data_IF_242990448249
#
_entry.id   IF_242990448249
#
_cell.length_a   1.000
_cell.length_b   1.000
_cell.length_c   1.000
_cell.angle_alpha   90.00
_cell.angle_beta   90.00
_cell.angle_gamma   90.00
#
_symmetry.space_group_name_H-M   'P 1'
#
loop_
_entity.id
_entity.type
_entity.pdbx_description
1 polymer ?
#
# COMPACT_ATOMS: atom_id res chain seq x y z
N UNK A 1 35.27 -46.66 -40.16
CA UNK A 1 34.79 -45.30 -40.40
C UNK A 1 34.31 -44.58 -38.97
N UNK A 2 34.83 -43.96 -38.58
CA UNK A 2 34.37 -42.69 -37.20
C UNK A 2 33.86 -41.85 -38.00
N UNK A 3 32.26 -41.40 -36.97
CA UNK A 3 31.88 -40.40 -37.33
C UNK A 3 32.01 -39.41 -35.91
N UNK A 4 32.09 -38.59 -35.84
CA UNK A 4 32.88 -37.59 -35.06
C UNK A 4 31.66 -36.98 -34.47
N UNK A 5 31.59 -36.51 -32.91
CA UNK A 5 30.40 -35.48 -32.36
C UNK A 5 31.21 -34.40 -32.69
N UNK A 6 29.97 -33.30 -32.62
CA UNK A 6 30.33 -31.65 -32.84
C UNK A 6 30.03 -31.67 -31.49
N UNK A 7 30.52 -31.18 -30.79
CA UNK A 7 30.05 -30.23 -29.00
C UNK A 7 29.73 -28.71 -29.61
N UNK A 8 29.05 -27.94 -29.41
CA UNK A 8 29.25 -26.50 -29.71
C UNK A 8 28.91 -25.89 -28.44
N UNK A 9 30.71 -25.37 -27.82
CA UNK A 9 30.32 -24.76 -26.61
C UNK A 9 29.75 -23.43 -27.25
N UNK A 10 28.95 -23.15 -26.03
CA UNK A 10 28.39 -21.64 -25.86
C UNK A 10 29.09 -21.26 -24.58
N UNK A 11 29.89 -19.92 -25.36
CA UNK A 11 30.99 -19.37 -23.94
C UNK A 11 29.65 -17.97 -23.42
N UNK A 12 28.80 -18.05 -22.25
CA UNK A 12 28.60 -17.34 -21.51
C UNK A 12 29.05 -15.95 -20.95
N UNK A 13 28.71 -14.86 -21.76
CA UNK A 13 29.34 -13.21 -21.83
C UNK A 13 28.78 -13.37 -20.15
N UNK A 14 29.82 -13.04 -19.25
CA UNK A 14 29.52 -12.26 -17.58
C UNK A 14 29.48 -10.28 -17.86
N UNK A 15 28.18 -9.90 -17.83
CA UNK A 15 28.70 -8.09 -17.47
C UNK A 15 28.36 -7.97 -16.22
N UNK A 16 29.96 -7.69 -15.88
CA UNK A 16 29.57 -7.09 -14.52
C UNK A 16 29.14 -5.34 -14.42
N UNK A 17 27.51 -5.21 -14.10
CA UNK A 17 27.50 -3.82 -14.02
C UNK A 17 27.93 -3.23 -12.46
N UNK A 18 29.14 -2.47 -12.87
CA UNK A 18 29.32 -1.18 -11.59
C UNK A 18 28.47 -0.47 -11.60
N UNK A 19 28.22 -0.24 -9.75
CA UNK A 19 27.28 0.19 -9.07
C UNK A 19 27.50 1.77 -9.02
N UNK A 20 27.31 2.70 -9.77
CA UNK A 20 27.44 4.01 -9.66
C UNK A 20 26.55 4.45 -8.28
N UNK A 21 27.20 4.67 -7.43
CA UNK A 21 26.52 5.46 -5.94
C UNK A 21 27.34 7.25 -6.13
N UNK A 22 26.09 8.28 -6.58
CA UNK A 22 26.70 9.43 -6.25
C UNK A 22 25.16 9.61 -6.46
N UNK A 23 24.69 10.54 -5.07
CA UNK A 23 23.55 11.84 -4.64
C UNK A 23 23.85 12.17 -3.88
N UNK A 24 24.31 13.33 -3.77
CA UNK A 24 25.08 13.70 -2.48
C UNK A 24 24.21 14.63 -1.35
N UNK A 25 24.33 14.80 -0.32
CA UNK A 25 23.74 15.67 0.50
C UNK A 25 24.06 17.11 0.12
N UNK A 26 23.81 18.04 -0.20
CA UNK A 26 24.12 18.84 0.48
C UNK A 26 23.40 20.18 1.69
N UNK A 27 23.95 20.43 2.60
CA UNK A 27 23.39 21.63 3.53
C UNK A 27 22.85 22.80 2.64
N UNK A 28 21.39 23.26 3.11
CA UNK A 28 20.72 24.57 2.90
C UNK A 28 21.00 25.42 4.08
N UNK A 29 22.46 26.01 3.89
CA UNK A 29 22.43 27.21 4.82
C UNK A 29 21.63 28.58 4.49
N UNK A 30 20.53 28.81 5.22
CA UNK A 30 19.67 29.96 4.79
C UNK A 30 19.90 31.33 6.32
N UNK A 31 21.27 31.99 5.78
CA UNK A 31 21.60 32.77 6.81
C UNK A 31 20.96 34.09 6.55
N UNK A 32 20.31 34.78 7.62
CA UNK A 32 19.13 35.91 7.74
C UNK A 32 19.80 37.37 7.67
N UNK A 33 18.07 37.99 7.53
CA UNK A 33 18.27 39.70 8.01
C UNK A 33 18.24 40.45 6.71
N UNK A 34 17.87 41.92 6.94
CA UNK A 34 16.80 42.35 8.07
C UNK A 34 16.08 43.23 7.39
N UNK A 35 15.46 43.85 8.17
CA UNK A 35 13.84 44.84 8.76
C UNK A 35 13.82 46.04 7.33
N UNK A 36 12.72 46.18 7.22
CA UNK A 36 12.71 47.50 6.71
C UNK A 36 10.93 47.90 6.90
N UNK A 37 10.97 48.75 8.28
CA UNK A 37 9.74 49.74 8.43
C UNK A 37 9.40 50.40 8.28
N UNK A 38 8.01 50.95 7.69
CA UNK A 38 7.12 52.05 7.26
C UNK A 38 5.52 51.78 7.64
N UNK A 39 5.15 52.58 8.82
CA UNK A 39 4.58 53.42 9.28
C UNK A 39 2.83 53.02 9.15
N UNK A 40 2.78 53.39 10.35
CA UNK A 40 1.42 53.94 11.46
C UNK A 40 0.19 53.50 11.79
N UNK A 41 -1.11 53.66 12.23
CA UNK A 41 -0.97 54.70 13.74
C UNK A 41 -1.53 53.76 14.53
N UNK A 42 -1.26 54.44 16.35
CA UNK A 42 -1.56 54.11 17.42
C UNK A 42 -3.21 54.28 17.58
N UNK A 43 -3.47 53.47 18.50
CA UNK A 43 -4.85 53.07 19.40
C UNK A 43 -4.93 52.01 20.74
N UNK A 44 -5.33 51.94 21.93
CA UNK A 44 -4.51 52.34 23.18
C UNK A 44 -4.61 51.25 23.98
N UNK A 45 -3.47 50.88 24.94
CA UNK A 45 -3.68 50.01 25.78
C UNK A 45 -4.06 48.88 26.56
N UNK A 46 -3.61 48.04 26.45
CA UNK A 46 -3.64 46.94 27.59
C UNK A 46 -2.82 46.62 28.27
N UNK A 47 -2.51 46.82 29.53
CA UNK A 47 -1.53 46.15 30.92
C UNK A 47 -1.59 45.11 30.94
N UNK A 48 -0.70 44.24 31.00
CA UNK A 48 -0.91 43.07 31.39
C UNK A 48 0.09 41.97 31.12
N UNK A 49 1.37 41.85 31.52
CA UNK A 49 1.90 40.66 32.06
C UNK A 49 2.92 39.47 31.67
N UNK A 50 4.47 39.68 31.25
CA UNK A 50 5.12 38.54 32.09
C UNK A 50 5.33 37.28 31.09
N UNK A 51 6.89 37.57 30.05
CA UNK A 51 7.84 36.45 30.27
C UNK A 51 7.44 35.00 30.55
N UNK A 52 7.42 34.40 29.52
CA UNK A 52 7.16 32.86 29.20
C UNK A 52 8.42 32.54 27.76
N UNK A 53 9.64 32.40 27.28
CA UNK A 53 10.10 31.86 26.00
C UNK A 53 9.96 30.09 26.54
N UNK A 54 9.40 29.48 26.11
CA UNK A 54 9.49 27.88 25.92
C UNK A 54 9.53 27.14 25.04
N UNK A 55 11.05 27.14 24.12
CA UNK A 55 11.03 26.02 23.02
C UNK A 55 11.07 24.82 23.70
N UNK A 56 9.81 24.29 23.09
CA UNK A 56 9.88 22.84 23.17
C UNK A 56 8.92 22.39 22.32
N UNK A 57 9.04 21.29 21.44
CA UNK A 57 10.18 20.33 20.86
C UNK A 57 9.71 19.97 19.93
N UNK A 58 10.63 19.04 18.58
CA UNK A 58 10.64 19.06 17.57
C UNK A 58 9.68 17.49 17.94
N UNK A 59 8.09 17.65 16.82
CA UNK A 59 7.82 16.45 17.07
C UNK A 59 8.54 15.32 15.72
N UNK A 60 9.19 14.50 16.71
CA UNK A 60 9.41 13.51 15.74
C UNK A 60 8.63 12.29 16.07
N UNK A 61 8.05 12.33 14.51
CA UNK A 61 7.50 11.42 13.78
C UNK A 61 7.39 9.83 13.87
N UNK A 62 8.08 9.60 15.43
CA UNK A 62 8.28 8.08 15.26
C UNK A 62 6.42 7.81 15.78
N UNK A 63 5.97 7.69 14.61
CA UNK A 63 4.73 6.35 14.04
C UNK A 63 5.19 5.42 14.67
N UNK A 64 5.17 4.58 15.75
CA UNK A 64 5.38 3.38 16.19
C UNK A 64 4.75 2.30 15.05
N UNK A 65 5.60 1.40 14.26
CA UNK A 65 5.27 0.77 13.35
C UNK A 65 3.87 0.15 13.53
N UNK A 66 2.97 0.33 12.90
CA UNK A 66 1.58 -0.25 12.89
C UNK A 66 1.44 -1.89 12.79
N UNK A 67 0.60 -2.91 13.33
CA UNK A 67 0.65 -3.88 13.16
C UNK A 67 1.15 -4.89 12.13
N UNK A 68 2.23 -5.46 12.12
CA UNK A 68 2.70 -6.30 10.80
C UNK A 68 1.23 -7.28 10.48
N UNK A 69 0.33 -7.97 11.47
CA UNK A 69 -0.51 -9.12 10.85
C UNK A 69 -1.50 -8.46 10.46
N UNK A 70 -1.45 -7.15 9.78
CA UNK A 70 -2.83 -6.54 9.28
C UNK A 70 -2.66 -6.37 7.52
N UNK A 71 -2.13 -6.57 6.71
CA UNK A 71 -1.27 -6.64 5.59
C UNK A 71 -0.56 -7.53 5.32
N UNK A 72 -0.41 -7.60 3.70
CA UNK A 72 0.68 -7.84 2.79
C UNK A 72 0.56 -7.52 1.36
N UNK A 73 1.80 -7.90 0.73
CA UNK A 73 2.02 -7.69 -0.43
C UNK A 73 2.52 -8.98 -1.29
N UNK A 74 2.26 -8.95 -2.33
CA UNK A 74 2.16 -9.45 -3.40
C UNK A 74 2.56 -9.22 -5.12
N UNK A 75 2.82 -9.30 -5.96
CA UNK A 75 2.36 -9.23 -7.47
C UNK A 75 1.13 -9.82 -8.47
N UNK A 76 1.00 -9.07 -8.74
CA UNK A 76 -0.48 -9.47 -10.02
C UNK A 76 -0.47 -11.50 -10.36
N UNK A 77 1.01 -11.31 -10.59
CA UNK A 77 0.95 -12.46 -10.96
C UNK A 77 1.08 -14.03 -9.60
N UNK A 78 1.53 -13.76 -8.65
CA UNK A 78 1.72 -14.16 -7.38
C UNK A 78 0.20 -14.16 -7.15
N UNK A 79 -0.55 -13.24 -6.97
CA UNK A 79 -1.92 -13.53 -6.26
C UNK A 79 -2.86 -14.33 -7.12
N UNK A 80 -2.60 -14.34 -8.64
CA UNK A 80 -3.15 -14.81 -9.85
C UNK A 80 -2.86 -16.48 -9.62
N UNK A 81 -1.86 -17.21 -9.26
CA UNK A 81 -1.34 -18.02 -9.28
C UNK A 81 -2.02 -18.88 -8.21
N UNK A 82 -2.07 -17.73 -6.74
CA UNK A 82 -2.50 -18.26 -5.57
C UNK A 82 -4.49 -18.36 -5.82
N UNK A 83 -5.02 -17.71 -6.74
CA UNK A 83 -6.43 -18.05 -7.42
C UNK A 83 -6.38 -18.94 -8.34
N UNK A 84 -5.77 -19.39 -8.58
CA UNK A 84 -5.78 -20.79 -9.51
C UNK A 84 -5.56 -21.83 -9.26
N UNK A 85 -4.46 -22.19 -7.83
CA UNK A 85 -4.60 -23.01 -6.92
C UNK A 85 -6.15 -23.13 -5.85
N UNK A 86 -6.44 -22.35 -5.42
CA UNK A 86 -7.49 -22.25 -4.89
C UNK A 86 -8.84 -22.95 -5.66
N UNK A 87 -8.97 -22.22 -6.85
CA UNK A 87 -9.88 -22.65 -7.78
C UNK A 87 -9.77 -24.21 -8.04
N UNK A 88 -8.53 -24.84 -8.15
CA UNK A 88 -8.50 -25.81 -8.89
C UNK A 88 -8.80 -27.17 -7.64
N UNK A 89 -8.28 -26.38 -6.58
CA UNK A 89 -8.76 -27.60 -5.13
C UNK A 89 -10.04 -27.65 -5.34
N UNK A 90 -11.15 -26.33 -5.42
CA UNK A 90 -12.46 -26.34 -5.96
C UNK A 90 -13.05 -27.16 -6.68
N UNK A 91 -12.44 -26.94 -8.04
CA UNK A 91 -12.97 -27.63 -8.95
C UNK A 91 -12.99 -29.38 -8.89
N UNK A 92 -12.95 -29.59 -8.11
CA UNK A 92 -12.98 -31.35 -7.71
C UNK A 92 -14.53 -30.88 -6.67
N UNK A 93 -15.57 -30.01 -7.00
CA UNK A 93 -16.90 -30.09 -6.55
C UNK A 93 -17.86 -29.47 -7.78
N UNK A 94 -17.25 -28.68 -8.39
CA UNK A 94 -18.10 -27.93 -9.40
C UNK A 94 -17.45 -27.22 -10.21
N UNK A 95 -17.26 -27.49 -11.89
CA UNK A 95 -16.84 -26.85 -13.01
C UNK A 95 -17.66 -25.51 -13.10
N UNK A 96 -17.10 -24.34 -12.75
CA UNK A 96 -17.93 -23.20 -13.47
C UNK A 96 -16.74 -22.65 -14.36
N UNK A 97 -17.06 -22.45 -15.49
CA UNK A 97 -16.51 -21.68 -16.17
C UNK A 97 -16.43 -20.11 -16.48
N UNK A 98 -15.43 -19.60 -15.58
CA UNK A 98 -15.42 -18.20 -15.62
C UNK A 98 -14.91 -17.66 -16.90
N UNK A 99 -16.17 -16.58 -17.28
CA UNK A 99 -16.68 -15.57 -18.36
C UNK A 99 -15.72 -14.88 -18.80
N UNK A 100 -15.16 -14.85 -19.62
CA UNK A 100 -14.29 -14.01 -20.63
C UNK A 100 -14.84 -12.71 -20.92
N UNK A 101 -14.43 -11.72 -19.94
CA UNK A 101 -14.81 -10.24 -20.18
C UNK A 101 -13.34 -9.75 -20.85
N UNK A 102 -12.90 -8.86 -21.40
CA UNK A 102 -10.99 -8.03 -21.72
C UNK A 102 -11.37 -6.94 -20.72
N UNK A 103 -11.46 -7.55 -20.06
CA UNK A 103 -10.81 -6.95 -18.86
C UNK A 103 -9.04 -6.32 -19.95
N UNK A 104 -8.90 -5.17 -19.39
CA UNK A 104 -7.21 -4.58 -19.60
C UNK A 104 -6.43 -5.61 -19.27
N UNK A 105 -5.25 -6.15 -19.68
CA UNK A 105 -4.70 -7.11 -19.28
C UNK A 105 -3.93 -6.78 -18.67
N UNK A 106 -3.75 -6.41 -16.88
CA UNK A 106 -2.86 -5.65 -15.29
C UNK A 106 -1.49 -6.71 -15.89
N UNK A 107 -0.76 -5.23 -15.42
CA UNK A 107 0.85 -6.38 -15.49
C UNK A 107 0.83 -7.19 -14.35
N UNK A 108 2.07 -8.22 -14.84
CA UNK A 108 1.59 -9.15 -13.96
C UNK A 108 2.80 -8.51 -12.72
N UNK A 109 3.68 -7.52 -12.85
CA UNK A 109 4.60 -7.15 -12.30
C UNK A 109 3.70 -6.12 -11.36
N UNK A 110 2.53 -5.09 -10.87
CA UNK A 110 1.48 -4.86 -10.17
C UNK A 110 1.67 -5.44 -9.15
N UNK A 111 1.60 -4.61 -8.00
CA UNK A 111 2.12 -4.73 -6.55
C UNK A 111 0.21 -4.59 -6.10
N UNK A 112 0.24 -6.04 -5.12
CA UNK A 112 -1.18 -5.99 -4.91
C UNK A 112 -0.74 -5.72 -3.23
N UNK A 113 -1.54 -4.67 -2.74
CA UNK A 113 -1.51 -4.61 -1.07
C UNK A 113 -2.79 -5.02 -0.96
N UNK A 114 -3.40 -5.39 0.25
CA UNK A 114 -4.08 -5.95 1.02
C UNK A 114 -3.99 -5.65 2.36
N UNK A 115 -5.00 -5.09 3.15
CA UNK A 115 -5.43 -5.17 4.22
C UNK A 115 -6.25 -5.32 4.79
N UNK A 116 -6.50 -5.73 6.41
CA UNK A 116 -7.79 -6.49 6.92
C UNK A 116 -7.49 -6.69 8.59
N UNK A 117 -8.91 -6.05 9.25
CA UNK A 117 -8.94 -5.96 10.63
C UNK A 117 -8.72 -7.47 11.42
N UNK A 118 -9.23 -8.71 10.19
CA UNK A 118 -9.27 -9.90 11.31
C UNK A 118 -7.50 -10.56 10.46
N UNK A 119 -6.60 -9.56 10.07
CA UNK A 119 -5.34 -10.00 10.00
C UNK A 119 -4.89 -10.55 8.25
N UNK A 120 -4.12 -10.20 7.49
CA UNK A 120 -3.79 -10.96 6.40
C UNK A 120 -2.65 -11.50 6.36
N UNK A 121 -1.80 -12.61 6.44
CA UNK A 121 -0.77 -13.36 5.98
C UNK A 121 -0.49 -13.76 5.32
N UNK A 122 1.13 -13.64 4.47
CA UNK A 122 1.58 -14.88 3.55
C UNK A 122 0.91 -16.30 3.78
N UNK A 123 0.87 -16.78 4.26
CA UNK A 123 0.26 -18.20 4.84
C UNK A 123 -1.41 -18.23 4.50
N UNK A 124 -1.97 -16.85 4.62
CA UNK A 124 -3.42 -17.26 4.61
C UNK A 124 -3.76 -15.54 3.61
N UNK A 125 -3.40 -15.67 2.42
CA UNK A 125 -3.35 -14.28 1.47
C UNK A 125 -4.78 -14.08 1.52
N UNK A 126 -5.64 -14.80 1.20
CA UNK A 126 -7.04 -14.44 1.24
C UNK A 126 -8.02 -14.87 2.20
N UNK A 127 -7.43 -14.74 3.22
CA UNK A 127 -8.39 -14.47 4.53
C UNK A 127 -9.90 -14.18 4.32
N UNK A 128 -10.60 -14.93 4.78
CA UNK A 128 -12.16 -15.05 4.47
C UNK A 128 -12.36 -14.48 5.16
N UNK A 129 -13.75 -13.32 5.18
CA UNK A 129 -14.00 -12.28 5.94
C UNK A 129 -15.50 -12.81 6.68
N UNK A 130 -15.24 -13.58 8.13
CA UNK A 130 -16.82 -13.80 8.75
C UNK A 130 -17.63 -12.51 8.40
N UNK A 131 -18.84 -12.90 9.30
CA UNK A 131 -19.76 -12.23 9.72
C UNK A 131 -18.90 -11.71 11.30
N UNK A 132 -19.49 -10.04 11.73
CA UNK A 132 -18.92 -9.28 12.55
C UNK A 132 -18.23 -8.10 12.74
N UNK A 133 -18.68 -7.46 11.43
CA UNK A 133 -18.00 -6.09 11.26
C UNK A 133 -16.65 -6.15 10.62
N UNK A 134 -16.13 -6.75 9.93
CA UNK A 134 -14.87 -7.16 9.57
C UNK A 134 -14.57 -6.40 8.37
N UNK A 135 -13.24 -5.64 8.00
CA UNK A 135 -13.18 -5.16 6.64
C UNK A 135 -12.04 -5.60 6.23
N UNK A 136 -11.72 -5.14 4.60
CA UNK A 136 -10.34 -5.72 4.05
C UNK A 136 -10.34 -4.33 2.46
N UNK A 137 -9.39 -3.86 2.97
CA UNK A 137 -9.01 -3.29 1.53
C UNK A 137 -7.89 -4.11 0.92
N UNK A 138 -8.32 -3.63 -0.64
CA UNK A 138 -7.44 -4.00 -1.25
C UNK A 138 -6.87 -2.77 -2.16
N UNK A 139 -5.54 -3.05 -3.01
CA UNK A 139 -4.75 -1.72 -3.65
C UNK A 139 -4.10 -2.60 -4.46
N UNK A 140 -4.35 -2.01 -5.94
CA UNK A 140 -3.30 -2.42 -7.20
C UNK A 140 -2.29 -1.01 -7.49
N UNK A 141 -1.11 -1.37 -7.39
CA UNK A 141 0.15 -0.18 -7.42
C UNK A 141 0.59 -0.27 -8.57
N UNK A 142 0.37 0.13 -9.58
CA UNK A 142 1.20 0.01 -10.53
C UNK A 142 2.85 -0.50 -10.32
N UNK A 143 3.45 -1.18 -11.47
CA UNK A 143 4.84 -0.94 -11.31
C UNK A 143 5.67 0.51 -11.69
N UNK A 144 4.88 1.82 -12.23
CA UNK A 144 5.60 3.08 -11.85
C UNK A 144 5.36 3.87 -11.09
N UNK A 145 4.24 3.49 -9.75
CA UNK A 145 4.18 3.51 -8.69
C UNK A 145 4.59 3.63 -7.43
N UNK A 146 5.72 2.03 -8.00
CA UNK A 146 6.13 1.32 -7.38
C UNK A 146 7.61 1.87 -6.43
N UNK A 147 7.28 3.12 -5.80
CA UNK A 147 8.66 4.13 -5.53
C UNK A 147 8.05 4.96 -4.26
N UNK A 148 8.83 5.34 -3.28
CA UNK A 148 8.33 6.67 -2.39
C UNK A 148 7.99 7.37 -3.29
N UNK A 149 6.68 7.71 -2.10
CA UNK A 149 5.77 8.41 -2.28
C UNK A 149 4.05 8.89 -2.05
N UNK A 150 3.51 9.82 -2.44
CA UNK A 150 1.91 9.94 -2.21
C UNK A 150 1.21 10.06 -2.94
N UNK A 151 0.23 8.72 -3.74
CA UNK A 151 -0.11 8.62 -5.23
C UNK A 151 -1.67 8.77 -4.00
N UNK A 152 -2.80 9.87 -4.98
CA UNK A 152 -4.06 9.66 -4.91
C UNK A 152 -4.65 8.34 -5.67
N UNK A 153 -5.23 7.82 -4.62
CA UNK A 153 -6.39 6.67 -5.25
C UNK A 153 -7.33 7.17 -6.02
N UNK A 154 -7.32 6.33 -7.41
CA UNK A 154 -8.44 6.56 -8.29
C UNK A 154 -8.05 7.98 -8.74
N UNK A 155 -7.03 8.21 -8.95
CA UNK A 155 -6.57 9.57 -9.73
C UNK A 155 -7.23 10.12 -11.44
N UNK A 156 -7.68 10.77 -11.48
CA UNK A 156 -7.98 10.80 -12.93
C UNK A 156 -7.54 10.39 -13.98
N UNK A 157 -8.65 9.74 -15.06
CA UNK A 157 -8.11 8.67 -16.25
C UNK A 157 -7.65 7.00 -15.82
N UNK A 158 -7.62 7.36 -14.13
CA UNK A 158 -7.36 5.41 -14.38
C UNK A 158 -5.85 5.35 -14.40
N UNK A 159 -5.09 5.99 -14.51
CA UNK A 159 -3.63 5.76 -14.14
C UNK A 159 -2.91 6.27 -12.80
N UNK A 160 -2.98 5.22 -11.97
CA UNK A 160 -2.74 5.81 -10.60
C UNK A 160 -3.41 3.90 -9.65
N UNK A 161 -2.95 4.54 -8.88
CA UNK A 161 -3.20 3.26 -7.52
C UNK A 161 -4.75 3.19 -7.58
N UNK A 162 -5.21 1.78 -7.31
CA UNK A 162 -7.23 1.56 -7.82
C UNK A 162 -6.93 0.82 -6.17
N UNK A 163 -7.97 1.65 -5.63
CA UNK A 163 -8.41 0.80 -4.00
C UNK A 163 -9.76 0.45 -4.88
N UNK A 164 -10.04 -0.83 -3.57
CA UNK A 164 -10.93 -1.50 -3.10
C UNK A 164 -11.12 -1.65 -2.33
N UNK A 165 -12.66 -1.67 -1.39
CA UNK A 165 -12.86 -2.23 0.22
C UNK A 165 -13.90 -3.35 0.02
N UNK A 166 -14.03 -4.11 1.34
CA UNK A 166 -14.96 -4.54 1.03
C UNK A 166 -15.38 -4.89 2.55
N UNK A 167 -16.57 -4.88 2.97
CA UNK A 167 -17.16 -5.30 4.47
C UNK A 167 -18.24 -6.11 4.98
N UNK A 168 -18.03 -6.79 6.37
CA UNK A 168 -19.42 -7.47 6.89
C UNK A 168 -19.83 -6.76 7.55
N UNK A 169 -21.59 -7.18 7.85
CA UNK A 169 -22.50 -6.98 8.93
C UNK A 169 -22.08 -7.92 10.02
N UNK A 170 -22.92 -7.26 10.74
CA UNK A 170 -23.58 -8.21 11.99
C UNK A 170 -24.35 -9.38 11.68
N UNK A 171 -23.95 -10.48 11.87
CA UNK A 171 -24.89 -11.98 11.44
C UNK A 171 -26.22 -11.94 11.97
N UNK A 172 -27.14 -12.18 11.04
CA UNK A 172 -28.07 -12.15 11.09
C UNK A 172 -28.64 -13.50 11.94
N UNK A 173 -28.22 -13.92 12.51
CA UNK A 173 -28.63 -15.51 12.96
C UNK A 173 -27.70 -15.88 14.40
N UNK A 174 -27.47 -15.62 15.67
CA UNK A 174 -26.62 -15.92 16.45
C UNK A 174 -25.66 -17.24 16.10
N UNK A 175 -23.71 -16.79 16.13
CA UNK A 175 -23.12 -17.98 15.63
C UNK A 175 -23.26 -18.14 14.24
N UNK A 176 -23.58 -17.81 13.34
CA UNK A 176 -23.42 -17.98 11.60
C UNK A 176 -22.66 -17.51 11.34
N UNK A 177 -21.36 -18.00 10.80
CA UNK A 177 -20.22 -16.96 10.12
C UNK A 177 -20.51 -16.75 8.94
N UNK A 178 -21.49 -16.72 7.98
CA UNK A 178 -21.32 -16.30 6.63
C UNK A 178 -22.84 -16.05 6.05
N UNK A 179 -23.71 -15.46 7.47
CA UNK A 179 -25.21 -15.30 7.03
C UNK A 179 -24.98 -13.52 7.42
N UNK A 180 -24.23 -12.86 6.93
CA UNK A 180 -24.95 -11.51 7.57
C UNK A 180 -25.07 -10.47 6.45
N UNK A 181 -25.33 -9.24 6.39
CA UNK A 181 -25.12 -8.25 5.42
C UNK A 181 -23.67 -8.11 4.91
N UNK A 182 -23.12 -8.32 3.51
CA UNK A 182 -22.51 -7.36 2.96
C UNK A 182 -21.82 -6.64 1.97
N UNK A 183 -20.67 -5.43 2.12
CA UNK A 183 -20.66 -4.90 1.50
C UNK A 183 -19.12 -4.33 0.49
N UNK A 184 -19.01 -4.04 -0.58
CA UNK A 184 -17.81 -3.06 -0.98
C UNK A 184 -17.53 -2.68 -2.14
N UNK A 185 -17.22 -1.82 -2.71
CA UNK A 185 -17.07 -0.89 -3.41
C UNK A 185 -15.64 0.04 -3.81
N UNK A 186 -15.09 0.43 -4.71
CA UNK A 186 -14.12 1.35 -5.10
C UNK A 186 -14.01 2.30 -4.06
N UNK A 187 -12.54 2.97 -3.77
CA UNK A 187 -12.39 3.53 -3.29
C UNK A 187 -12.14 5.08 -3.48
N UNK A 188 -13.32 6.17 -4.17
CA UNK A 188 -13.03 6.73 -5.03
C UNK A 188 -11.87 8.22 -4.55
N UNK A 189 -11.78 8.15 -3.16
CA UNK A 189 -10.79 9.17 -2.69
C UNK A 189 -10.12 9.00 -1.42
N UNK A 190 -9.01 9.63 -1.58
CA UNK A 190 -7.91 9.60 -0.32
C UNK A 190 -6.21 9.51 -1.12
N UNK A 191 -4.97 8.67 -0.23
CA UNK A 191 -4.01 8.89 -0.38
C UNK A 191 -3.54 7.74 -0.44
N UNK A 192 -3.07 6.55 -0.82
CA UNK A 192 -2.02 5.97 -0.71
C UNK A 192 -0.62 6.84 -0.28
N UNK A 193 0.52 7.03 0.59
CA UNK A 193 1.52 7.09 1.22
C UNK A 193 2.64 5.79 1.08
N UNK A 194 3.89 5.51 0.05
CA UNK A 194 4.80 4.54 0.75
C UNK A 194 5.59 5.26 1.02
N UNK A 195 6.01 4.70 2.25
CA UNK A 195 6.95 5.25 2.96
C UNK A 195 8.57 4.54 2.46
N UNK A 196 8.08 3.18 2.70
CA UNK A 196 9.46 2.49 2.36
C UNK A 196 9.32 1.33 1.24
N UNK A 197 9.70 0.87 0.25
CA UNK A 197 9.75 -0.29 -0.30
C UNK A 197 10.71 -1.23 -0.85
N UNK A 198 10.46 -2.16 -0.44
CA UNK A 198 12.04 -3.37 -1.11
C UNK A 198 11.57 -4.43 -0.97
N UNK A 199 12.69 -5.55 -1.63
CA UNK A 199 12.21 -7.45 -1.70
C UNK A 199 11.62 -7.66 -0.14
N UNK A 200 11.92 -7.28 0.53
CA UNK A 200 10.68 -7.93 2.01
C UNK A 200 10.02 -7.66 2.66
N UNK A 201 9.73 -6.12 2.42
CA UNK A 201 8.38 -5.51 2.92
C UNK A 201 7.88 -4.26 1.73
N UNK A 202 6.57 -3.88 2.18
CA UNK A 202 6.54 -2.61 1.56
C UNK A 202 5.36 -1.73 2.94
N UNK A 203 6.43 -0.63 3.04
CA UNK A 203 5.82 0.28 4.41
C UNK A 203 4.84 1.58 3.76
N UNK A 204 3.43 1.74 4.48
CA UNK A 204 3.24 2.42 3.75
C UNK A 204 1.87 3.26 4.71
N UNK A 205 1.23 4.48 3.87
CA UNK A 205 0.57 5.41 5.14
C UNK A 205 -1.00 4.73 4.01
N UNK A 206 -2.25 5.04 4.59
CA UNK A 206 -3.06 4.96 3.99
C UNK A 206 -4.47 6.25 4.25
N UNK A 207 -4.56 7.07 3.77
CA UNK A 207 -5.33 7.97 4.30
C UNK A 207 -6.99 8.14 2.84
N UNK A 208 -8.33 7.33 3.71
CA UNK A 208 -9.00 7.16 2.77
C UNK A 208 -10.78 7.32 3.68
N UNK A 209 -10.51 8.50 4.94
CA UNK A 209 -11.64 8.04 5.87
C UNK A 209 -12.34 6.69 6.21
N UNK A 210 -13.36 6.88 6.82
CA UNK A 210 -14.10 6.05 6.95
C UNK A 210 -15.04 5.78 6.21
N UNK A 211 -15.33 4.21 6.07
CA UNK A 211 -16.94 3.64 5.55
C UNK A 211 -17.48 2.69 6.53
N UNK A 212 -18.87 3.20 6.36
CA UNK A 212 -19.72 2.87 7.63
C UNK A 212 -19.34 2.98 8.89
N UNK A 213 -18.52 1.80 9.66
CA UNK A 213 -18.30 2.38 11.00
C UNK A 213 -16.59 1.83 11.12
N UNK A 214 -16.22 1.30 9.65
CA UNK A 214 -14.61 0.81 9.98
C UNK A 214 -13.55 2.48 9.27
N UNK A 215 -12.95 2.10 9.64
CA UNK A 215 -11.90 3.18 9.47
C UNK A 215 -10.39 2.92 9.11
N UNK A 216 -9.71 2.56 7.82
CA UNK A 216 -8.58 1.76 7.51
C UNK A 216 -7.66 2.72 7.78
N UNK A 217 -7.31 3.97 8.03
CA UNK A 217 -6.28 4.69 7.87
C UNK A 217 -5.62 4.60 8.94
N UNK A 218 -4.50 4.43 8.41
CA UNK A 218 -3.37 4.17 9.44
C UNK A 218 -2.35 4.12 8.63
N UNK A 219 -0.93 3.59 9.46
CA UNK A 219 0.40 2.90 9.00
C UNK A 219 0.27 1.61 9.01
N UNK A 220 1.43 1.22 8.00
CA UNK A 220 0.96 -0.51 7.72
C UNK A 220 2.23 -0.75 7.04
N UNK A 221 2.36 -2.36 7.89
CA UNK A 221 3.95 -3.07 7.34
C UNK A 221 3.50 -4.26 6.54
N UNK A 222 3.42 -4.41 5.19
CA UNK A 222 3.10 -5.45 4.42
C UNK A 222 4.65 -6.45 3.88
N UNK A 223 4.67 -7.47 4.34
CA UNK A 223 5.28 -8.02 3.86
C UNK A 223 5.40 -8.49 2.71
N UNK A 224 6.07 -8.58 1.92
CA UNK A 224 6.25 -9.66 0.33
C UNK A 224 6.21 -10.77 0.74
N UNK A 225 4.92 -11.79 0.42
CA UNK A 225 4.65 -13.18 -0.26
C UNK A 225 5.32 -13.55 -0.68
N UNK A 226 5.82 -15.17 -0.87
CA UNK A 226 6.73 -15.56 -1.71
C UNK A 226 5.97 -15.72 -2.66
#
# INVERSE_FOLDING_TARGET
MQSGESMTHTTLLLIPLASLLLAACGPVIIDGTPTDDIGQPVAPAHDGGTDGCSGEGGSDGGGEPGPTTLANAMTRAQSDALWDEYWAQQEVQSGSTGGGGTAPELDPDDLFLRISDVGVTCDSPTTHLTCGGHWKVNFIVPTAYQQVGVYDINAPGGIGVTGNFFETGEPYTPGSEDDCAQGGGTLWQGTLEILAINDAEVRFRLDVGSFGDADPSGEYTAPRCP
#
